data_IF_690777398356
#
_entry.id   IF_690777398356
#
_cell.length_a   1.000
_cell.length_b   1.000
_cell.length_c   1.000
_cell.angle_alpha   90.00
_cell.angle_beta   90.00
_cell.angle_gamma   90.00
#
_symmetry.space_group_name_H-M   'P 1'
#
loop_
_entity.id
_entity.type
_entity.pdbx_description
1 polymer ?
#
# COMPACT_ATOMS: atom_id res chain seq x y z
N UNK A 1 2.46 11.29 16.57
CA UNK A 1 1.38 10.21 16.19
C UNK A 1 0.52 10.45 15.43
N UNK A 2 -0.41 11.11 16.18
CA UNK A 2 -2.11 11.38 15.18
C UNK A 2 -2.31 12.25 13.98
N UNK A 3 -0.84 12.77 13.63
CA UNK A 3 -1.32 14.06 12.50
C UNK A 3 -0.20 13.02 11.46
N UNK A 4 0.00 11.88 11.92
CA UNK A 4 1.26 10.63 10.92
C UNK A 4 0.09 9.64 10.11
N UNK A 5 -0.61 9.61 11.46
CA UNK A 5 -1.63 8.24 10.87
C UNK A 5 -2.51 8.50 10.01
N UNK A 6 -2.96 10.64 10.42
CA UNK A 6 -4.17 10.72 9.28
C UNK A 6 -3.62 11.25 8.22
N UNK A 7 -2.48 11.14 8.26
CA UNK A 7 -1.98 12.08 6.60
C UNK A 7 -1.98 10.77 6.09
N UNK A 8 -1.50 9.40 6.84
CA UNK A 8 -1.22 8.47 5.52
C UNK A 8 -2.59 7.25 5.84
N UNK A 9 -3.65 7.18 6.53
CA UNK A 9 -4.69 6.76 6.65
C UNK A 9 -6.29 7.39 6.73
N UNK A 10 -5.82 8.51 6.57
CA UNK A 10 -7.15 9.71 6.27
C UNK A 10 -7.15 9.87 7.77
N UNK A 11 -7.89 9.10 8.03
CA UNK A 11 -8.88 8.85 9.81
C UNK A 11 -8.00 8.47 11.18
N UNK A 12 -7.63 8.92 12.16
CA UNK A 12 -7.05 8.45 13.16
C UNK A 12 -7.70 8.29 13.89
N UNK A 13 -8.05 7.39 15.66
CA UNK A 13 -8.75 7.11 16.76
C UNK A 13 -8.15 8.34 17.60
N UNK A 14 -9.15 8.83 18.25
CA UNK A 14 -8.78 9.88 19.22
C UNK A 14 -8.24 9.64 20.33
N UNK A 15 -7.09 10.12 20.85
CA UNK A 15 -5.90 9.76 21.96
C UNK A 15 -6.61 9.19 23.02
N UNK A 16 -7.59 9.46 23.60
CA UNK A 16 -8.39 9.38 25.06
C UNK A 16 -8.90 7.71 24.94
N UNK A 17 -8.70 7.21 23.55
CA UNK A 17 -9.59 5.94 23.66
C UNK A 17 -8.15 4.69 24.24
N UNK A 18 -6.96 5.42 24.49
CA UNK A 18 -6.26 4.43 25.21
C UNK A 18 -5.25 4.65 26.39
N UNK A 19 -5.53 3.99 27.54
CA UNK A 19 -5.24 3.43 28.40
C UNK A 19 -3.63 3.78 28.32
N UNK A 20 -2.92 4.42 29.92
CA UNK A 20 -1.37 4.41 29.29
C UNK A 20 -0.85 2.79 29.96
N UNK A 21 -1.73 2.19 30.32
CA UNK A 21 -1.10 0.64 31.33
C UNK A 21 -1.46 -0.16 30.40
N UNK A 22 -1.86 -0.50 29.08
CA UNK A 22 -1.89 -1.06 27.94
C UNK A 22 -0.63 -1.76 27.39
N UNK A 23 -0.81 -2.79 27.11
CA UNK A 23 0.38 -3.72 26.42
C UNK A 23 0.05 -3.11 24.66
N UNK A 24 1.80 -3.44 23.93
CA UNK A 24 1.63 -3.12 22.46
C UNK A 24 0.53 -3.84 21.77
N UNK A 25 0.02 -5.22 22.12
CA UNK A 25 -1.14 -6.05 21.63
C UNK A 25 -1.97 -5.68 21.71
N UNK A 26 -2.81 -5.61 23.10
CA UNK A 26 -3.94 -4.75 23.23
C UNK A 26 -3.93 -3.23 22.22
N UNK A 27 -3.10 -2.43 22.57
CA UNK A 27 -2.90 -1.37 21.29
C UNK A 27 -3.40 -1.67 19.86
N UNK A 28 -2.64 -2.75 19.30
CA UNK A 28 -2.44 -3.14 18.01
C UNK A 28 -3.79 -3.35 17.42
N UNK A 29 -4.34 -4.32 18.77
CA UNK A 29 -5.56 -5.03 18.29
C UNK A 29 -6.99 -3.47 17.99
N UNK A 30 -7.33 -2.29 19.05
CA UNK A 30 -7.92 -1.66 18.95
C UNK A 30 -7.18 -0.64 18.01
N UNK A 31 -6.50 -0.36 17.29
CA UNK A 31 -5.96 0.25 16.00
C UNK A 31 -6.72 -0.45 15.03
N UNK A 32 -6.55 -2.09 14.97
CA UNK A 32 -6.94 -3.06 14.02
C UNK A 32 -8.32 -3.07 13.65
N UNK A 33 -9.09 -3.25 14.89
CA UNK A 33 -10.77 -3.00 14.86
C UNK A 33 -11.36 -1.44 14.57
N UNK A 34 -10.59 -0.42 15.17
CA UNK A 34 -11.08 0.96 14.31
C UNK A 34 -10.70 1.16 13.09
N UNK A 35 -9.57 0.45 11.99
CA UNK A 35 -9.38 1.08 11.17
C UNK A 35 -10.12 -0.12 9.98
N UNK A 36 -10.64 -1.49 10.76
CA UNK A 36 -11.54 -1.84 10.04
C UNK A 36 -12.78 -1.50 9.93
N UNK A 37 -13.96 -0.98 11.00
CA UNK A 37 -14.90 -0.53 10.97
C UNK A 37 -15.19 0.94 9.92
N UNK A 38 -13.83 1.83 10.28
CA UNK A 38 -13.89 2.95 9.50
C UNK A 38 -13.95 2.51 7.56
N UNK A 39 -12.73 1.11 7.16
CA UNK A 39 -12.99 0.78 6.09
C UNK A 39 -14.38 0.17 5.78
N UNK A 40 -14.81 -0.16 6.75
CA UNK A 40 -16.28 -0.87 6.27
C UNK A 40 -17.34 0.05 5.84
N UNK A 41 -17.42 1.40 7.03
CA UNK A 41 -18.37 2.65 6.58
C UNK A 41 -18.15 2.96 5.84
N UNK A 42 -16.78 3.14 5.03
CA UNK A 42 -16.71 4.12 4.05
C UNK A 42 -16.62 3.38 2.69
N UNK A 43 -16.75 2.08 2.43
CA UNK A 43 -17.07 0.86 1.29
C UNK A 43 -18.67 0.91 1.22
N UNK A 44 -19.16 0.31 2.43
CA UNK A 44 -20.86 -0.03 2.63
C UNK A 44 -21.54 0.73 1.25
N UNK A 45 -21.44 1.49 0.81
CA UNK A 45 -22.28 2.55 0.03
C UNK A 45 -22.15 1.75 -1.63
N UNK A 46 -20.72 1.39 -2.08
CA UNK A 46 -20.30 0.71 -2.93
C UNK A 46 -20.55 -1.20 -3.27
N UNK A 47 -21.04 -1.08 -2.03
CA UNK A 47 -22.09 -2.90 -2.12
C UNK A 47 -20.83 -3.87 -2.84
N UNK A 48 -21.75 -4.53 -4.32
CA UNK A 48 -21.11 -5.16 -5.46
C UNK A 48 -19.78 -4.79 -5.54
N UNK A 49 -19.91 -3.14 -5.94
CA UNK A 49 -18.31 -2.46 -6.70
C UNK A 49 -17.11 -2.53 -5.89
N UNK A 50 -17.34 -2.16 -4.77
CA UNK A 50 -16.10 -2.80 -3.75
C UNK A 50 -14.90 -3.65 -4.23
N UNK A 51 -15.67 -5.24 -4.25
CA UNK A 51 -14.47 -5.90 -4.92
C UNK A 51 -13.92 -5.48 -5.78
N UNK A 52 -14.62 -4.64 -7.15
CA UNK A 52 -14.11 -4.35 -8.58
C UNK A 52 -12.80 -3.39 -7.81
N UNK A 53 -13.19 -2.34 -7.22
CA UNK A 53 -12.20 -1.24 -6.66
C UNK A 53 -10.74 -2.02 -6.09
N UNK A 54 -10.96 -2.76 -5.40
CA UNK A 54 -10.21 -3.14 -4.27
C UNK A 54 -9.35 -4.49 -5.54
N UNK A 55 -9.81 -4.81 -6.38
CA UNK A 55 -9.10 -5.42 -7.70
C UNK A 55 -8.58 -4.72 -8.16
N UNK A 56 -9.10 -3.70 -8.87
CA UNK A 56 -8.53 -2.31 -9.44
C UNK A 56 -7.20 -2.28 -9.11
N UNK A 57 -7.31 -1.86 -7.52
CA UNK A 57 -6.41 -0.73 -7.08
C UNK A 57 -5.36 -1.67 -6.72
N UNK A 58 -5.29 -3.20 -6.76
CA UNK A 58 -4.32 -3.97 -5.90
C UNK A 58 -3.30 -4.02 -7.41
N UNK A 59 -4.35 -4.41 -8.39
CA UNK A 59 -3.38 -4.47 -9.95
C UNK A 59 -2.83 -2.90 -9.84
N UNK A 60 -2.72 -2.05 -10.19
CA UNK A 60 -2.66 -0.81 -10.34
C UNK A 60 -1.32 -0.71 -8.94
N UNK A 61 -1.46 -0.85 -7.68
CA UNK A 61 0.21 -0.93 -7.11
C UNK A 61 1.03 -2.05 -7.47
N UNK A 62 0.50 -2.69 -7.59
CA UNK A 62 1.16 -4.06 -7.90
C UNK A 62 2.35 -3.66 -9.05
N UNK A 63 1.36 -3.43 -10.18
CA UNK A 63 1.87 -3.20 -11.47
C UNK A 63 2.74 -1.74 -11.47
N UNK A 64 2.69 -0.57 -10.17
CA UNK A 64 3.72 -0.07 -9.78
C UNK A 64 5.15 -0.22 -9.14
N UNK A 65 4.69 -1.12 -8.49
CA UNK A 65 5.65 -2.30 -7.50
C UNK A 65 6.60 -2.97 -8.14
N UNK A 66 5.81 -3.39 -9.28
CA UNK A 66 6.58 -4.19 -10.15
C UNK A 66 7.85 -3.37 -11.18
N UNK A 67 7.04 -2.56 -11.45
CA UNK A 67 8.22 -2.08 -12.67
C UNK A 67 9.35 -1.55 -11.64
N UNK A 68 9.01 -0.60 -10.57
CA UNK A 68 10.01 -0.61 -9.60
C UNK A 68 10.65 -1.50 -9.27
N UNK A 69 10.51 -2.71 -8.72
CA UNK A 69 11.44 -3.72 -8.59
C UNK A 69 12.81 -4.27 -9.67
N UNK A 70 12.13 -4.43 -11.30
CA UNK A 70 12.36 -4.40 -12.63
C UNK A 70 13.37 -3.80 -12.44
N UNK A 71 13.18 -2.23 -12.34
CA UNK A 71 14.77 -1.35 -12.29
C UNK A 71 15.72 -1.63 -11.38
N UNK A 72 15.21 -1.83 -9.90
CA UNK A 72 15.77 -2.10 -9.03
C UNK A 72 17.04 -3.27 -9.25
N UNK A 73 16.44 -4.75 -9.97
CA UNK A 73 16.94 -5.57 -10.18
C UNK A 73 17.81 -5.40 -11.16
N UNK A 74 17.97 -4.64 -12.61
CA UNK A 74 18.63 -4.39 -13.74
C UNK A 74 19.87 -3.59 -12.98
N UNK A 75 19.66 -2.48 -11.99
CA UNK A 75 20.81 -1.79 -11.25
C UNK A 75 21.59 -2.65 -10.93
N UNK A 76 20.82 -3.82 -9.84
CA UNK A 76 21.69 -4.38 -9.00
C UNK A 76 22.96 -5.76 -10.31
N UNK A 77 22.11 -5.75 -11.49
CA UNK A 77 22.62 -6.44 -12.32
C UNK A 77 24.43 -6.04 -12.89
N UNK A 78 24.05 -4.41 -12.97
CA UNK A 78 24.89 -3.44 -13.23
C UNK A 78 26.06 -3.61 -12.30
N UNK A 79 25.68 -3.70 -10.81
CA UNK A 79 26.41 -3.25 -10.03
C UNK A 79 27.51 -4.98 -9.01
N UNK A 80 27.02 -5.98 -10.16
CA UNK A 80 27.71 -7.12 -9.36
C UNK A 80 28.95 -7.70 -10.35
N UNK A 81 28.98 -7.20 -11.37
CA UNK A 81 30.09 -7.30 -12.78
C UNK A 81 31.05 -7.09 -11.45
N UNK A 82 31.07 -5.88 -10.90
CA UNK A 82 32.59 -5.20 -10.30
C UNK A 82 32.54 -5.66 -9.06
N UNK A 83 31.29 -6.74 -8.48
CA UNK A 83 32.03 -7.75 -6.79
C UNK A 83 32.41 -8.92 -7.18
N UNK A 84 32.44 -9.44 -8.49
CA UNK A 84 33.35 -10.69 -9.23
C UNK A 84 34.97 -10.52 -8.73
N UNK A 85 35.20 -9.47 -8.82
CA UNK A 85 36.50 -8.86 -8.50
C UNK A 85 36.78 -9.35 -7.10
N UNK A 86 36.33 -9.21 -6.52
CA UNK A 86 36.37 -9.84 -4.99
C UNK A 86 36.42 -10.94 -4.46
N UNK A 87 36.21 -12.14 -5.84
CA UNK A 87 36.51 -13.30 -5.29
C UNK A 87 35.37 -13.86 -4.55
N UNK A 88 34.14 -13.68 -4.05
CA UNK A 88 32.91 -13.93 -4.56
C UNK A 88 32.56 -14.64 -5.17
N UNK A 89 31.59 -15.59 -5.21
CA UNK A 89 30.28 -16.20 -5.89
C UNK A 89 29.50 -14.87 -6.71
N UNK A 90 29.54 -14.30 -7.85
CA UNK A 90 28.39 -13.08 -8.05
C UNK A 90 27.09 -13.92 -8.18
N UNK A 91 26.82 -14.89 -8.89
CA UNK A 91 25.35 -15.28 -9.06
C UNK A 91 24.90 -16.02 -7.57
N UNK A 92 25.67 -15.99 -6.74
CA UNK A 92 24.94 -16.54 -4.90
C UNK A 92 24.63 -15.13 -4.39
N UNK A 93 25.47 -14.04 -4.49
CA UNK A 93 25.10 -12.57 -4.11
C UNK A 93 24.15 -12.01 -4.90
N UNK A 94 23.84 -12.32 -6.10
CA UNK A 94 22.76 -12.01 -6.87
C UNK A 94 21.40 -12.75 -5.88
N UNK A 95 21.11 -13.82 -6.30
CA UNK A 95 20.37 -14.50 -5.87
C UNK A 95 19.74 -14.01 -4.44
N UNK A 96 20.87 -13.84 -3.12
CA UNK A 96 20.35 -13.53 -1.92
C UNK A 96 19.57 -11.86 -1.88
N UNK A 97 20.75 -11.00 -2.72
CA UNK A 97 20.14 -9.34 -2.92
C UNK A 97 19.01 -9.00 -3.84
N UNK A 98 18.62 -10.27 -4.88
CA UNK A 98 17.52 -9.97 -5.08
C UNK A 98 16.29 -10.68 -4.82
N UNK A 99 16.24 -11.53 -3.67
CA UNK A 99 15.23 -12.25 -3.33
C UNK A 99 15.10 -11.49 -1.58
N UNK A 100 15.96 -10.47 -1.06
CA UNK A 100 15.54 -9.39 -0.28
C UNK A 100 15.02 -8.23 -0.91
N UNK A 101 15.56 -7.78 -2.27
CA UNK A 101 14.29 -6.81 -2.99
C UNK A 101 13.17 -7.41 -3.24
N UNK A 102 12.94 -8.55 -3.48
CA UNK A 102 11.49 -9.04 -3.57
C UNK A 102 10.58 -8.72 -2.01
N UNK A 103 11.06 -9.31 -1.30
CA UNK A 103 10.63 -8.93 -0.41
C UNK A 103 10.31 -7.86 0.55
N UNK A 104 11.33 -6.70 -0.06
CA UNK A 104 11.22 -5.26 0.20
C UNK A 104 9.67 -5.27 -0.79
N UNK A 105 9.60 -5.47 -1.50
CA UNK A 105 8.81 -5.05 -3.18
C UNK A 105 7.46 -5.28 -2.43
N UNK A 106 7.30 -6.93 -1.78
CA UNK A 106 6.43 -7.22 -1.40
C UNK A 106 5.59 -6.52 -0.36
N UNK A 107 6.21 -6.14 0.95
CA UNK A 107 6.01 -5.14 1.92
C UNK A 107 5.54 -3.67 1.52
N UNK A 108 6.52 -3.22 0.83
CA UNK A 108 5.81 -1.74 -0.24
C UNK A 108 4.20 -2.15 -0.52
N UNK A 109 4.25 -2.98 -1.36
CA UNK A 109 2.85 -3.39 -1.86
C UNK A 109 1.40 -3.49 -0.92
N UNK A 110 1.86 -4.04 0.17
CA UNK A 110 1.09 -4.17 1.06
C UNK A 110 0.90 -2.59 2.20
N UNK A 111 1.49 -2.13 2.06
CA UNK A 111 1.26 -0.72 2.40
C UNK A 111 0.70 0.31 1.69
N UNK A 112 1.26 0.16 0.61
CA UNK A 112 0.92 1.40 -0.61
C UNK A 112 -0.70 0.72 -1.30
N UNK A 113 -1.02 -0.36 -0.71
CA UNK A 113 -2.67 -0.91 -1.27
C UNK A 113 -3.22 -0.59 -0.02
N UNK A 114 -3.07 -0.86 1.08
CA UNK A 114 -3.70 -0.08 2.25
C UNK A 114 -4.13 1.63 1.79
N UNK A 115 -2.69 2.12 2.17
CA UNK A 115 -2.56 3.56 1.62
C UNK A 115 -3.54 4.38 1.05
N UNK A 116 -3.65 3.74 -0.57
CA UNK A 116 -4.70 4.35 -1.24
C UNK A 116 -5.45 4.08 -0.80
N UNK A 117 -6.06 2.36 -0.81
CA UNK A 117 -7.34 2.65 -0.06
C UNK A 117 -8.18 3.33 0.63
N UNK A 118 -7.48 3.48 1.58
CA UNK A 118 -7.61 4.76 2.83
C UNK A 118 -7.93 6.06 2.29
N UNK A 119 -7.42 6.24 1.02
CA UNK A 119 -7.16 7.61 0.66
C UNK A 119 -7.93 8.33 -0.57
N UNK A 120 -8.12 7.09 -0.67
CA UNK A 120 -9.57 7.42 -2.32
C UNK A 120 -10.80 8.14 -1.60
N UNK A 121 -11.24 9.25 -2.19
CA UNK A 121 -12.09 9.89 -1.83
C UNK A 121 -13.31 9.42 -2.85
N UNK A 122 -13.94 8.80 -2.78
CA UNK A 122 -15.45 8.09 -3.37
C UNK A 122 -16.17 9.53 -3.22
N UNK A 123 -16.60 9.90 -4.83
CA UNK A 123 -17.64 10.78 -5.12
C UNK A 123 -18.33 9.98 -5.62
N UNK A 124 -19.63 10.82 -5.17
CA UNK A 124 -21.50 9.78 -5.50
C UNK A 124 -21.43 11.01 -6.67
N UNK A 125 -20.68 10.77 -8.01
CA UNK A 125 -21.37 11.40 -9.42
C UNK A 125 -22.58 11.14 -9.76
N UNK A 126 -23.47 12.16 -9.58
CA UNK A 126 -24.99 11.62 -10.23
C UNK A 126 -24.58 11.18 -11.41
N UNK A 127 -25.50 10.56 -12.39
CA UNK A 127 -25.31 9.92 -13.85
C UNK A 127 -25.75 10.78 -14.91
N UNK A 128 -26.58 11.84 -14.25
CA UNK A 128 -26.64 13.31 -14.96
C UNK A 128 -24.83 14.39 -15.03
N UNK A 129 -24.03 14.51 -14.24
CA UNK A 129 -22.77 14.97 -14.06
C UNK A 129 -21.71 13.89 -14.69
N UNK A 130 -21.55 13.01 -14.63
CA UNK A 130 -20.69 11.51 -15.11
C UNK A 130 -21.47 11.38 -17.02
N UNK A 131 -22.50 12.08 -17.39
CA UNK A 131 -22.61 11.98 -18.79
C UNK A 131 -22.44 13.53 -19.67
N UNK A 132 -22.02 14.72 -18.71
CA UNK A 132 -21.87 15.94 -19.17
C UNK A 132 -20.19 16.29 -18.88
N UNK A 133 -19.20 14.89 -17.90
CA UNK A 133 -18.15 15.42 -18.01
C UNK A 133 -17.75 14.35 -19.45
N UNK A 134 -18.46 13.29 -19.97
CA UNK A 134 -17.95 12.82 -21.24
C UNK A 134 -18.03 13.40 -22.56
N UNK A 135 -19.16 14.51 -22.56
CA UNK A 135 -19.34 15.23 -23.69
C UNK A 135 -18.38 16.59 -23.78
N UNK A 136 -17.82 16.65 -22.75
CA UNK A 136 -16.87 17.34 -22.84
C UNK A 136 -14.90 17.55 -22.68
N UNK A 137 -14.82 16.41 -23.57
CA UNK A 137 -12.87 15.44 -23.36
C UNK A 137 -13.34 14.87 -25.61
#
# INVERSE_FOLDING_TARGET
FTKSLSQSLGNAPEPEEFNKNQTFAEIMDVLNDFYKAEYLNKFEPLKEKKKELERQVSIQVLDACWKRHLQNIDSLRGNIGLRAYAQRNPINEFKKESFELFDSMIESFKDDSVKILFNIKIQKMSQAEFEARKNTT
#
